data_IF_740775740920
#
_entry.id   IF_740775740920
#
_cell.length_a   1.000
_cell.length_b   1.000
_cell.length_c   1.000
_cell.angle_alpha   90.00
_cell.angle_beta   90.00
_cell.angle_gamma   90.00
#
_symmetry.space_group_name_H-M   'P 1'
#
loop_
_entity.id
_entity.type
_entity.pdbx_description
1 polymer ?
#
# COMPACT_ATOMS: atom_id res chain seq x y z
N UNK A 1 33.09 16.71 -27.61
CA UNK A 1 33.18 16.25 -25.94
C UNK A 1 32.03 15.91 -25.86
N UNK A 2 31.57 14.82 -25.60
CA UNK A 2 31.64 13.59 -24.84
C UNK A 2 31.68 13.52 -23.46
N UNK A 3 31.07 13.45 -22.94
CA UNK A 3 30.94 13.14 -21.33
C UNK A 3 29.71 12.60 -21.21
N UNK A 4 29.61 11.27 -21.10
CA UNK A 4 28.96 9.86 -20.67
C UNK A 4 30.02 10.12 -19.09
N UNK A 5 28.86 9.91 -18.26
CA UNK A 5 28.96 9.89 -16.90
C UNK A 5 27.44 8.84 -16.04
N UNK A 6 27.75 7.37 -16.34
CA UNK A 6 26.79 6.96 -15.37
C UNK A 6 26.96 6.75 -14.22
N UNK A 7 26.07 7.04 -13.06
CA UNK A 7 26.21 7.01 -12.31
C UNK A 7 24.96 6.29 -11.21
N UNK A 8 24.68 4.89 -11.53
CA UNK A 8 24.28 4.01 -11.16
C UNK A 8 24.67 3.85 -9.62
N UNK A 9 23.72 3.80 -8.32
CA UNK A 9 24.00 3.97 -7.11
C UNK A 9 22.86 3.12 -6.28
N UNK A 10 23.00 1.68 -6.47
CA UNK A 10 22.59 0.80 -5.48
C UNK A 10 22.74 1.03 -3.75
N UNK A 11 21.43 0.18 -3.21
CA UNK A 11 21.30 0.00 -1.76
C UNK A 11 20.69 1.52 -1.25
N UNK A 12 19.67 1.42 -0.73
CA UNK A 12 18.95 0.54 0.54
C UNK A 12 17.35 0.64 0.75
N UNK A 13 16.37 -0.33 0.87
CA UNK A 13 15.06 0.39 1.13
C UNK A 13 15.45 0.48 3.31
N UNK A 14 15.40 1.72 3.62
CA UNK A 14 15.78 1.45 4.92
C UNK A 14 14.47 1.30 5.59
N UNK A 15 14.31 0.86 5.99
CA UNK A 15 13.00 0.26 6.94
C UNK A 15 13.02 1.21 7.99
N UNK A 16 12.87 2.34 7.12
CA UNK A 16 12.20 3.01 8.42
C UNK A 16 10.43 2.99 9.16
N UNK A 17 10.77 2.45 10.78
CA UNK A 17 9.58 2.35 11.47
C UNK A 17 8.88 3.60 11.44
N UNK A 18 7.13 3.40 10.29
CA UNK A 18 6.42 4.34 10.36
C UNK A 18 5.39 4.73 11.53
N UNK A 19 6.01 5.21 12.59
CA UNK A 19 5.40 5.92 13.93
C UNK A 19 3.79 5.70 13.43
N UNK A 20 3.50 4.44 14.40
CA UNK A 20 1.75 4.93 14.92
C UNK A 20 1.44 5.93 14.93
N UNK A 21 1.33 7.27 14.16
CA UNK A 21 0.76 8.72 13.94
C UNK A 21 -0.59 8.11 13.55
N UNK A 22 -1.82 8.23 14.51
CA UNK A 22 -3.10 8.10 14.52
C UNK A 22 -3.65 9.21 14.00
N UNK A 23 -3.52 9.24 12.76
CA UNK A 23 -4.05 10.43 11.40
C UNK A 23 -5.28 10.86 12.05
N UNK A 24 -5.82 11.84 11.88
CA UNK A 24 -7.43 12.30 12.22
C UNK A 24 -8.12 11.31 11.30
N UNK A 25 -9.06 10.93 12.02
CA UNK A 25 -10.01 10.39 11.35
C UNK A 25 -10.51 10.71 9.97
N UNK A 26 -9.72 10.67 8.76
CA UNK A 26 -9.42 11.24 7.48
C UNK A 26 -11.59 10.04 7.33
N UNK A 27 -11.99 11.07 6.85
CA UNK A 27 -13.25 10.59 6.39
C UNK A 27 -12.94 9.35 4.88
N UNK A 28 -12.54 8.19 5.31
CA UNK A 28 -11.43 7.62 4.18
C UNK A 28 -12.86 7.08 3.38
N UNK A 29 -13.10 7.69 2.06
CA UNK A 29 -13.67 7.24 0.70
C UNK A 29 -13.33 6.33 0.52
N UNK A 30 -14.07 4.68 0.69
CA UNK A 30 -13.53 3.46 0.14
C UNK A 30 -14.37 3.52 -1.02
N UNK A 31 -13.60 3.30 -2.39
CA UNK A 31 -14.52 2.93 -3.23
C UNK A 31 -14.74 1.48 -3.75
N UNK A 32 -16.20 1.27 -4.46
CA UNK A 32 -16.66 -0.02 -4.39
C UNK A 32 -15.87 -0.73 -5.02
N UNK A 33 -15.60 -0.59 -6.46
CA UNK A 33 -14.18 -1.15 -7.23
C UNK A 33 -12.92 -1.40 -7.00
N UNK A 34 -12.26 -0.66 -5.76
CA UNK A 34 -11.21 -1.22 -5.11
C UNK A 34 -11.62 -2.67 -3.85
N UNK A 35 -13.19 -2.38 -3.11
CA UNK A 35 -13.42 -3.14 -2.22
C UNK A 35 -13.52 -5.00 -3.12
N UNK A 36 -14.11 -4.40 -4.41
CA UNK A 36 -14.33 -5.56 -5.62
C UNK A 36 -12.77 -6.07 -6.02
N UNK A 37 -12.58 -5.60 -6.13
CA UNK A 37 -11.06 -6.16 -6.57
C UNK A 37 -10.12 -6.60 -5.74
N UNK A 38 -10.21 -6.08 -4.32
CA UNK A 38 -9.16 -7.06 -3.05
C UNK A 38 -10.21 -8.59 -2.71
N UNK A 39 -11.65 -8.03 -3.12
CA UNK A 39 -12.06 -9.43 -2.24
C UNK A 39 -12.15 -10.51 -3.37
N UNK A 40 -12.22 -10.28 -4.73
CA UNK A 40 -11.64 -11.17 -5.61
C UNK A 40 -10.57 -11.66 -5.64
N UNK A 41 -9.18 -10.76 -5.86
CA UNK A 41 -7.73 -10.84 -5.84
C UNK A 41 -6.97 -11.70 -4.59
N UNK A 42 -8.02 -11.52 -3.39
CA UNK A 42 -6.71 -11.66 -1.86
C UNK A 42 -7.87 -13.07 -1.63
N UNK A 43 -8.83 -12.90 -1.88
CA UNK A 43 -9.99 -14.27 -1.60
C UNK A 43 -10.87 -13.31 -0.34
N UNK A 44 -10.81 -12.17 -0.30
CA UNK A 44 -11.33 -11.68 1.15
C UNK A 44 -12.75 -11.13 1.28
N UNK A 45 -13.36 -11.47 2.10
CA UNK A 45 -14.95 -11.49 2.33
C UNK A 45 -14.68 -9.66 2.62
N UNK A 46 -16.32 -9.50 1.99
CA UNK A 46 -15.93 -7.50 1.17
C UNK A 46 -16.06 -6.72 2.42
N UNK A 47 -16.41 -7.41 3.71
CA UNK A 47 -16.22 -6.29 5.51
C UNK A 47 -14.73 -6.46 5.29
N UNK A 48 -13.94 -7.74 4.93
CA UNK A 48 -12.25 -7.48 5.50
C UNK A 48 -11.63 -6.54 4.35
N UNK A 49 -12.16 -7.05 2.93
CA UNK A 49 -11.65 -6.05 1.74
C UNK A 49 -11.61 -4.40 2.68
N UNK A 50 -12.64 -3.93 2.92
CA UNK A 50 -13.39 -2.85 2.92
C UNK A 50 -12.28 -2.41 4.47
N UNK A 51 -12.08 -3.12 5.18
CA UNK A 51 -10.76 -2.91 6.47
C UNK A 51 -9.96 -2.44 5.95
N UNK A 52 -9.30 -3.36 5.25
CA UNK A 52 -7.90 -3.28 5.01
C UNK A 52 -7.76 -1.95 4.03
N UNK A 53 -8.97 -1.39 3.16
CA UNK A 53 -8.73 -0.68 2.33
C UNK A 53 -8.31 1.01 3.36
N UNK A 54 -9.72 0.55 4.52
CA UNK A 54 -9.36 2.01 5.19
C UNK A 54 -8.25 2.21 6.21
N UNK A 55 -7.66 0.87 6.29
CA UNK A 55 -6.45 0.89 7.50
C UNK A 55 -5.11 0.95 6.54
N UNK A 56 -5.55 1.36 5.15
CA UNK A 56 -4.50 1.94 3.76
C UNK A 56 -5.09 3.55 3.33
N UNK A 57 -5.28 4.01 3.76
CA UNK A 57 -6.13 5.38 3.67
C UNK A 57 -6.64 5.12 2.03
N UNK A 58 -7.79 4.10 1.99
CA UNK A 58 -8.45 3.75 0.73
C UNK A 58 -7.43 3.67 -0.53
N UNK A 59 -6.20 3.11 -0.26
CA UNK A 59 -5.19 3.13 -1.03
C UNK A 59 -4.92 1.42 -1.61
N UNK A 60 -5.54 1.00 -2.82
CA UNK A 60 -5.81 -0.20 -3.51
C UNK A 60 -4.08 -0.85 -3.49
N UNK A 61 -3.29 0.22 -3.84
CA UNK A 61 -1.56 -0.88 -3.89
C UNK A 61 -1.18 -0.77 -3.18
N UNK A 62 -1.50 0.17 -1.94
CA UNK A 62 -0.76 0.39 -0.82
C UNK A 62 -1.11 -0.98 -0.10
N UNK A 63 -2.44 -0.98 0.04
CA UNK A 63 -3.28 -2.23 0.51
C UNK A 63 -2.47 -3.31 0.16
N UNK A 64 -2.57 -3.69 -1.19
CA UNK A 64 -2.07 -5.30 -1.66
C UNK A 64 -0.48 -5.28 -1.51
N UNK A 65 -0.04 -4.19 -1.58
CA UNK A 65 1.38 -4.28 -1.11
C UNK A 65 1.82 -4.85 0.47
N UNK A 66 1.50 -3.85 1.12
CA UNK A 66 0.93 -4.59 2.44
C UNK A 66 0.39 -5.82 2.34
N UNK A 67 -0.49 -6.21 2.28
CA UNK A 67 -0.79 -7.60 2.63
C UNK A 67 -0.11 -8.75 2.40
N UNK A 68 0.65 -8.15 0.78
CA UNK A 68 2.00 -9.64 0.75
C UNK A 68 3.14 -9.38 1.22
N UNK A 69 3.75 -8.37 1.42
CA UNK A 69 4.82 -8.06 2.20
C UNK A 69 4.45 -8.64 4.00
N UNK A 70 3.22 -8.40 3.87
CA UNK A 70 2.36 -9.07 5.78
C UNK A 70 2.54 -10.50 5.49
N UNK A 71 2.44 -11.01 4.50
CA UNK A 71 2.37 -12.48 4.07
C UNK A 71 3.52 -13.13 4.26
N UNK A 72 5.11 -12.83 4.30
CA UNK A 72 5.75 -13.12 4.08
C UNK A 72 6.88 -12.90 5.63
#
# INVERSE_FOLDING_TARGET
MKNLGAAQSQKTPSSAAARKEEAPKKLVKVDQADVALLADQLDLSKTKATELLRAHDADAVKAMTAWVTAAV
#
